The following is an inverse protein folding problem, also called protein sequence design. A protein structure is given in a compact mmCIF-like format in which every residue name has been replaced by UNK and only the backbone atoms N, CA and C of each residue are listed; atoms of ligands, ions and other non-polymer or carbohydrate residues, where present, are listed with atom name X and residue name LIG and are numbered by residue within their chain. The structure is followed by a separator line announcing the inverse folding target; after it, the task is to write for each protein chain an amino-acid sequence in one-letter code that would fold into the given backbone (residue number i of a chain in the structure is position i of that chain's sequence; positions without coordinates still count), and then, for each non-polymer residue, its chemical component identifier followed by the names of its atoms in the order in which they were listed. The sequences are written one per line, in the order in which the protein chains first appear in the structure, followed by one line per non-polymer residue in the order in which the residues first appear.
data_IF_500749217768
#
_entry.id   IF_500749217768
#
_cell.length_a   1.000
_cell.length_b   1.000
_cell.length_c   1.000
_cell.angle_alpha   90.00
_cell.angle_beta   90.00
_cell.angle_gamma   90.00
#
_symmetry.space_group_name_H-M   'P 1'
#
loop_
_entity.id
_entity.type
_entity.pdbx_description
1 polymer ?
#
# COMPACT_ATOMS: atom_id res chain seq x y z
N UNK A 1 -15.10 18.61 11.54
CA UNK A 1 -14.15 18.18 10.05
C UNK A 1 -14.07 17.62 9.04
N UNK A 2 -13.93 17.88 7.60
CA UNK A 2 -14.53 17.01 7.13
C UNK A 2 -13.16 16.12 7.06
N UNK A 3 -13.28 14.65 6.97
CA UNK A 3 -12.59 13.50 7.23
C UNK A 3 -11.87 13.52 5.38
N UNK A 4 -10.97 13.40 5.53
CA UNK A 4 -10.12 13.32 4.02
C UNK A 4 -10.76 12.03 3.76
N UNK A 5 -11.10 12.09 1.98
CA UNK A 5 -11.63 10.87 1.24
C UNK A 5 -10.49 9.77 1.33
N UNK A 6 -9.33 9.99 1.35
CA UNK A 6 -7.99 8.98 1.37
C UNK A 6 -8.27 8.17 2.96
N UNK A 7 -8.67 8.91 4.03
CA UNK A 7 -8.93 7.89 5.37
C UNK A 7 -9.30 6.97 5.34
N UNK A 8 -11.13 7.54 4.96
CA UNK A 8 -11.70 6.53 4.40
C UNK A 8 -11.39 5.46 3.99
N UNK A 9 -10.52 5.47 2.52
CA UNK A 9 -10.48 4.12 1.73
C UNK A 9 -9.45 3.59 2.19
N UNK A 10 -8.52 4.15 3.67
CA UNK A 10 -7.83 2.96 4.04
C UNK A 10 -8.58 2.46 5.60
N UNK A 11 -9.83 3.34 5.89
CA UNK A 11 -9.88 2.86 7.15
C UNK A 11 -11.34 1.46 6.65
N UNK A 12 -11.52 1.80 6.04
CA UNK A 12 -12.60 1.16 5.50
C UNK A 12 -12.28 -0.36 4.59
N UNK A 13 -10.97 -0.76 4.68
CA UNK A 13 -10.05 -1.61 4.17
C UNK A 13 -10.57 -1.55 2.71
N UNK A 14 -10.23 -0.40 1.93
CA UNK A 14 -10.56 0.01 0.40
C UNK A 14 -9.30 -0.83 -0.17
N UNK A 15 -7.99 -0.62 0.46
CA UNK A 15 -6.62 -1.11 0.01
C UNK A 15 -6.64 -2.48 0.19
N UNK A 16 -6.30 -2.90 -0.81
CA UNK A 16 -6.40 -5.15 -0.97
C UNK A 16 -5.13 -5.03 -2.02
N UNK A 17 -4.60 -6.28 -1.52
CA UNK A 17 -3.02 -6.86 -1.97
C UNK A 17 -2.10 -6.27 -1.80
N UNK A 18 -1.66 -5.70 -0.87
CA UNK A 18 -0.24 -4.99 -1.06
C UNK A 18 0.40 -5.90 -0.72
N UNK A 19 1.60 -5.44 -2.34
CA UNK A 19 2.88 -6.28 -2.36
C UNK A 19 4.06 -5.13 -2.23
N UNK A 20 5.14 -6.03 -1.48
CA UNK A 20 6.63 -5.36 -1.65
C UNK A 20 7.67 -5.59 -2.19
N UNK A 21 8.22 -4.92 -3.02
CA UNK A 21 9.20 -5.21 -3.37
C UNK A 21 10.35 -4.66 -3.28
N UNK A 22 11.41 -5.03 -2.42
CA UNK A 22 12.67 -4.31 -2.15
C UNK A 22 13.65 -4.59 -2.96
N UNK A 23 14.57 -3.81 -4.09
CA UNK A 23 15.27 -3.21 -4.77
C UNK A 23 16.80 -3.16 -4.10
N UNK A 24 17.72 -3.43 -3.79
CA UNK A 24 19.01 -2.80 -3.77
C UNK A 24 20.09 -2.52 -5.13
N UNK A 25 20.47 -1.94 -5.42
CA UNK A 25 21.62 -2.17 -6.76
C UNK A 25 22.57 -2.48 -6.27
N UNK A 26 22.96 -4.10 -6.29
CA UNK A 26 24.19 -4.48 -6.50
C UNK A 26 25.16 -4.14 -7.44
N UNK A 27 25.52 -2.93 -7.38
CA UNK A 27 27.08 -2.93 -8.14
C UNK A 27 27.18 -1.16 -8.27
N UNK A 28 27.46 -0.49 -7.36
CA UNK A 28 27.22 0.67 -7.04
C UNK A 28 28.11 1.80 -5.94
N UNK A 29 29.05 2.45 -5.82
CA UNK A 29 29.30 2.92 -4.64
C UNK A 29 28.40 3.76 -3.51
N UNK A 30 26.76 3.61 -4.22
CA UNK A 30 25.60 3.66 -3.23
C UNK A 30 24.95 2.84 -3.63
N UNK A 31 24.38 1.89 -2.46
CA UNK A 31 23.37 1.72 -2.01
C UNK A 31 22.30 1.93 -1.65
N UNK A 32 21.43 2.36 -2.58
CA UNK A 32 20.46 2.96 -2.39
C UNK A 32 18.71 1.73 -2.29
N UNK A 33 18.49 1.71 -0.57
CA UNK A 33 17.58 1.01 -0.86
C UNK A 33 16.21 1.05 -1.27
N UNK A 34 15.46 0.42 -2.17
CA UNK A 34 14.26 1.08 -2.58
C UNK A 34 13.39 0.46 -2.50
N UNK A 35 12.13 0.25 -1.87
CA UNK A 35 10.94 -0.17 -1.58
C UNK A 35 9.63 -0.06 -2.44
N UNK A 36 9.13 -0.60 -3.11
CA UNK A 36 8.21 -0.72 -4.29
C UNK A 36 7.22 -1.76 -3.52
N UNK A 37 6.16 -0.37 -3.28
CA UNK A 37 4.68 -0.77 -2.44
C UNK A 37 3.50 -0.83 -4.27
N UNK A 38 3.01 -1.87 -4.17
CA UNK A 38 2.08 -2.15 -4.97
C UNK A 38 0.47 -2.48 -4.38
N UNK A 39 -0.52 -1.47 -4.70
CA UNK A 39 -1.53 -2.28 -3.96
C UNK A 39 -2.94 -1.83 -5.36
N UNK A 40 -3.80 -3.05 -4.38
CA UNK A 40 -5.20 -2.68 -5.28
C UNK A 40 -5.79 -1.62 -4.28
N UNK A 41 -6.67 -0.46 -5.04
CA UNK A 41 -7.50 0.47 -4.01
C UNK A 41 -8.83 0.25 -5.30
N UNK A 42 -10.07 -0.36 -4.47
CA UNK A 42 -11.63 -0.56 -4.58
C UNK A 42 -12.28 0.75 -4.57
N UNK A 43 -12.81 1.24 -5.06
CA UNK A 43 -13.70 2.48 -5.22
C UNK A 43 -14.95 2.76 -4.14
N UNK A 44 -15.31 1.33 -4.75
CA UNK A 44 -16.72 0.55 -3.68
C UNK A 44 -16.53 -1.03 -3.78
N UNK A 45 -17.04 -1.79 -2.91
CA UNK A 45 -16.92 -3.31 -3.18
C UNK A 45 -17.66 -3.77 -3.58
N UNK A 46 -18.35 -2.86 -4.35
CA UNK A 46 -19.47 -3.52 -5.98
C UNK A 46 -18.53 -3.06 -7.23
N UNK A 47 -17.42 -2.39 -6.93
CA UNK A 47 -16.73 -2.08 -8.05
C UNK A 47 -15.62 -3.21 -8.74
N UNK A 48 -16.03 -3.69 -10.13
CA UNK A 48 -15.62 -4.63 -10.26
C UNK A 48 -14.09 -4.68 -10.51
N UNK A 49 -13.32 -3.06 -11.08
CA UNK A 49 -12.16 -3.15 -11.59
C UNK A 49 -11.49 -2.31 -10.57
N UNK A 50 -10.68 -2.87 -9.41
CA UNK A 50 -9.88 -1.93 -8.26
C UNK A 50 -8.58 -1.30 -9.44
N UNK A 51 -8.39 -0.10 -8.66
CA UNK A 51 -7.26 0.84 -9.31
C UNK A 51 -6.28 0.54 -8.67
N UNK A 52 -4.95 -0.26 -9.51
CA UNK A 52 -3.72 -0.08 -9.20
C UNK A 52 -3.01 1.03 -9.09
N UNK A 53 -2.53 1.23 -7.91
CA UNK A 53 -1.45 1.90 -7.11
C UNK A 53 -0.13 1.55 -7.12
N UNK A 54 0.86 2.66 -6.99
CA UNK A 54 2.40 2.33 -7.05
C UNK A 54 2.80 3.35 -6.46
N UNK A 55 3.64 3.02 -5.36
CA UNK A 55 4.72 4.06 -4.64
C UNK A 55 5.83 3.60 -4.85
N UNK A 56 7.12 4.22 -5.08
CA UNK A 56 8.62 3.69 -4.51
C UNK A 56 8.82 4.92 -3.64
N UNK A 57 9.77 4.22 -2.00
CA UNK A 57 10.09 4.99 -1.13
C UNK A 57 11.98 4.59 -0.82
N UNK A 58 12.40 5.63 -0.64
CA UNK A 58 14.29 5.39 0.17
C UNK A 58 13.73 4.20 0.59
N UNK A 59 14.09 3.05 1.17
CA UNK A 59 14.24 2.20 2.63
C UNK A 59 15.49 3.30 3.28
N UNK A 60 16.13 3.91 2.90
CA UNK A 60 17.29 4.52 3.88
C UNK A 60 16.17 5.55 4.70
N UNK A 61 15.82 6.14 3.73
CA UNK A 61 15.79 8.26 4.54
C UNK A 61 14.31 8.09 3.90
N UNK A 62 13.54 7.09 4.08
CA UNK A 62 12.02 6.96 3.87
C UNK A 62 11.31 7.96 3.13
N UNK A 63 11.82 8.74 2.27
CA UNK A 63 11.67 9.68 1.28
C UNK A 63 10.72 8.99 -0.05
N UNK A 64 9.70 10.14 -0.40
CA UNK A 64 9.18 9.20 -1.73
C UNK A 64 9.91 9.42 -3.09
N UNK A 65 10.02 9.01 -3.81
CA UNK A 65 10.52 8.91 -4.80
C UNK A 65 9.37 9.23 -6.08
N UNK A 66 8.13 7.81 -6.31
CA UNK A 66 7.36 8.12 -7.25
C UNK A 66 6.53 7.87 -6.55
N UNK A 67 5.14 8.47 -7.02
CA UNK A 67 3.96 7.56 -6.97
C UNK A 67 2.89 7.28 -8.37
N UNK A 68 2.25 6.39 -8.56
CA UNK A 68 1.25 6.13 -9.49
C UNK A 68 0.08 5.73 -9.25
N UNK A 69 -0.98 6.00 -9.91
CA UNK A 69 -2.33 5.21 -10.19
C UNK A 69 -3.17 5.33 -11.41
N UNK A 70 -3.67 4.13 -11.55
CA UNK A 70 -4.13 4.30 -13.33
C UNK A 70 -5.73 5.09 -13.10
N UNK A 71 -5.80 5.88 -11.92
CA UNK A 71 -7.49 6.55 -12.22
C UNK A 71 -6.64 8.30 -13.11
N UNK A 72 -8.05 8.27 -13.46
CA UNK A 72 -8.69 9.96 -14.31
C UNK A 72 -7.44 10.99 -13.54
N UNK A 73 -7.71 11.05 -12.38
CA UNK A 73 -7.20 11.87 -11.96
C UNK A 73 -5.78 11.61 -11.49
N UNK A 74 -5.04 10.31 -11.73
CA UNK A 74 -3.78 10.21 -11.41
C UNK A 74 -2.62 10.85 -12.18
N UNK A 75 -2.69 11.46 -13.40
CA UNK A 75 -1.27 12.32 -14.23
C UNK A 75 -1.14 13.33 -13.09
N UNK A 76 -1.47 13.57 -11.95
CA UNK A 76 -0.74 14.91 -11.33
C UNK A 76 -0.02 14.06 -9.89
N UNK A 77 -0.09 12.63 -9.81
CA UNK A 77 0.93 11.34 -8.68
C UNK A 77 0.14 11.98 -7.19
N UNK A 78 -0.43 12.69 -7.27
CA UNK A 78 -1.77 13.20 -6.04
C UNK A 78 -2.66 12.91 -5.74
N UNK A 79 -3.34 11.41 -6.05
CA UNK A 79 -4.94 11.19 -5.80
C UNK A 79 -5.13 10.66 -4.48
N UNK A 80 -6.84 10.82 -3.93
CA UNK A 80 -6.59 10.18 -2.79
C UNK A 80 -6.52 8.72 -2.43
N UNK A 81 -6.03 7.59 -3.76
CA UNK A 81 -6.13 6.42 -3.33
C UNK A 81 -4.20 6.08 -3.41
N UNK A 82 -3.46 7.11 -3.75
CA UNK A 82 -2.82 6.64 -3.47
C UNK A 82 -1.96 7.33 -1.78
N UNK A 83 -2.73 8.50 -1.37
CA UNK A 83 -2.83 8.71 0.05
C UNK A 83 -3.81 7.55 0.63
N UNK A 84 -4.43 7.33 0.36
CA UNK A 84 -4.50 5.75 1.05
C UNK A 84 -3.84 4.80 1.09
N UNK A 85 -3.15 4.43 0.43
CA UNK A 85 -1.68 3.33 0.50
C UNK A 85 -0.80 4.41 1.09
N UNK A 86 -0.29 5.23 1.20
CA UNK A 86 0.39 5.64 2.61
C UNK A 86 0.16 6.00 3.68
N UNK A 87 -1.10 6.25 4.41
CA UNK A 87 -1.85 5.99 5.38
C UNK A 87 -1.84 4.43 5.74
N UNK A 88 -2.14 3.62 4.99
CA UNK A 88 -1.46 1.99 5.48
C UNK A 88 0.14 1.98 6.03
N UNK A 89 0.80 2.63 4.67
CA UNK A 89 2.20 2.35 5.05
C UNK A 89 2.50 2.78 6.25
N UNK A 90 1.95 4.09 6.62
CA UNK A 90 2.32 4.38 7.93
C UNK A 90 1.67 4.13 9.07
N UNK A 91 0.69 3.46 9.30
CA UNK A 91 0.11 2.66 10.10
C UNK A 91 0.83 1.06 10.31
N UNK A 92 1.15 0.84 9.10
CA UNK A 92 1.91 -0.44 9.66
C UNK A 92 3.44 -0.23 9.92
N UNK A 93 3.89 0.81 9.52
CA UNK A 93 4.78 1.24 10.07
C UNK A 93 5.30 1.49 11.47
N UNK A 94 4.20 2.04 12.29
CA UNK A 94 3.71 2.51 13.51
C UNK A 94 2.76 1.63 14.58
N UNK A 95 2.22 0.60 13.91
CA UNK A 95 1.98 -0.76 14.66
C UNK A 95 3.38 -1.82 14.79
N UNK A 96 4.59 -1.59 14.28
CA UNK A 96 5.53 -2.19 14.44
C UNK A 96 5.52 -4.01 13.56
N UNK A 97 4.38 -3.62 12.67
CA UNK A 97 4.14 -5.46 12.07
C UNK A 97 5.32 -5.33 10.70
N UNK A 98 6.43 -6.51 11.21
CA UNK A 98 7.41 -6.51 10.23
C UNK A 98 7.31 -7.60 8.84
N UNK A 99 6.05 -8.33 8.92
CA UNK A 99 5.32 -8.78 7.83
C UNK A 99 4.13 -8.66 7.20
N UNK A 100 4.28 -8.00 6.14
CA UNK A 100 2.87 -7.87 5.53
C UNK A 100 1.75 -8.73 5.70
N UNK A 101 0.56 -8.61 6.45
CA UNK A 101 -0.69 -9.40 6.52
C UNK A 101 -0.93 -10.20 5.48
N UNK A 102 0.24 -11.08 5.51
CA UNK A 102 -0.22 -12.05 4.05
C UNK A 102 -1.73 -13.11 4.34
N UNK A 103 -2.51 -13.07 3.71
CA UNK A 103 -4.00 -13.41 3.81
C UNK A 103 -4.11 -14.53 3.65
N UNK A 104 -3.46 -15.10 5.26
CA UNK A 104 -4.16 -16.48 6.01
C UNK A 104 -4.83 -17.01 5.63
N UNK A 105 -4.83 -18.22 4.74
CA UNK A 105 -5.91 -19.06 4.14
C UNK A 105 -7.14 -19.16 5.52
N UNK A 106 -8.40 -18.97 5.49
CA UNK A 106 -8.79 -19.24 6.69
C UNK A 106 -9.06 -20.75 7.18
N UNK A 107 -8.66 -21.84 5.75
CA UNK A 107 -8.25 -22.85 6.55
C UNK A 107 -6.83 -23.01 7.27
N UNK A 108 -6.33 -22.07 7.59
CA UNK A 108 -5.13 -22.16 8.55
C UNK A 108 -5.32 -22.16 9.97
N UNK A 109 -6.41 -21.43 9.98
CA UNK A 109 -6.97 -21.85 11.49
C UNK A 109 -7.42 -23.46 11.86
N UNK A 110 -6.90 -23.44 13.11
CA UNK A 110 -7.41 -24.57 13.49
C UNK A 110 -8.98 -24.67 13.42
N UNK A 111 -9.81 -25.28 13.19
CA UNK A 111 -11.34 -26.29 13.65
C UNK A 111 -11.44 -25.69 14.78
N UNK A 112 -12.41 -25.00 15.47
CA UNK A 112 -12.72 -24.95 16.74
C UNK A 112 -14.02 -25.37 16.91
N UNK A 113 -14.84 -26.18 17.31
CA UNK A 113 -15.91 -26.71 17.82
C UNK A 113 -16.32 -26.27 19.26
N UNK A 114 -17.27 -25.63 18.84
CA UNK A 114 -18.28 -25.23 20.55
C UNK A 114 -19.11 -25.74 20.65
#
# INVERSE_FOLDING_TARGET
MKSLKAYKFFYNGFVQNVWVHECSPTGGTVVLRVLYFHAYVHLSFTCESPLLVFVSINGDNRDVYAAKCNCVSGLGQACNYVAALFFFIEHYVSTGQECLPTKVSKTSKPMAWN
#
